data_IF_291872404421
#
_entry.id   IF_291872404421
#
_cell.length_a   1.000
_cell.length_b   1.000
_cell.length_c   1.000
_cell.angle_alpha   90.00
_cell.angle_beta   90.00
_cell.angle_gamma   90.00
#
_symmetry.space_group_name_H-M   'P 1'
#
loop_
_entity.id
_entity.type
_entity.pdbx_description
1 polymer ?
#
# COMPACT_ATOMS: atom_id res chain seq x y z
N UNK A 1 -3.22 -6.08 -5.21
CA UNK A 1 -4.04 -5.66 -6.44
C UNK A 1 -5.36 -6.58 -5.86
N UNK A 2 -6.30 -5.78 -5.97
CA UNK A 2 -7.33 -5.65 -5.34
C UNK A 2 -8.68 -6.63 -6.39
N UNK A 3 -9.90 -7.03 -5.78
CA UNK A 3 -10.73 -7.16 -6.65
C UNK A 3 -10.99 -8.34 -6.86
N UNK A 4 -12.09 -8.51 -7.12
CA UNK A 4 -12.35 -10.11 -7.81
C UNK A 4 -12.73 -11.42 -6.69
N UNK A 5 -11.48 -11.03 -6.26
CA UNK A 5 -11.25 -12.76 -5.06
C UNK A 5 -11.84 -12.27 -4.12
N UNK A 6 -12.49 -12.96 -3.11
CA UNK A 6 -13.10 -12.40 -1.74
C UNK A 6 -11.91 -12.60 -0.73
N UNK A 7 -11.14 -13.13 -1.03
CA UNK A 7 -9.90 -12.61 0.13
C UNK A 7 -8.72 -11.53 0.26
N UNK A 8 -8.87 -10.96 -1.02
CA UNK A 8 -9.02 -9.44 -1.43
C UNK A 8 -9.61 -8.45 -0.85
N UNK A 9 -10.87 -8.81 -0.02
CA UNK A 9 -11.33 -7.61 0.32
C UNK A 9 -11.69 -7.41 1.94
N UNK A 10 -10.79 -6.12 1.46
CA UNK A 10 -11.19 -5.85 3.54
C UNK A 10 -12.39 -5.80 4.10
N UNK A 11 -12.24 -6.06 5.54
CA UNK A 11 -13.21 -6.17 6.28
C UNK A 11 -13.78 -5.39 7.21
N UNK A 12 -14.78 -4.89 7.61
CA UNK A 12 -14.96 -3.43 8.09
C UNK A 12 -14.31 -3.23 9.08
N UNK A 13 -13.97 -1.78 9.24
CA UNK A 13 -12.74 -1.32 9.93
C UNK A 13 -13.44 -1.31 11.56
N UNK A 14 -15.21 -1.14 11.50
CA UNK A 14 -15.67 -1.08 13.21
C UNK A 14 -15.39 -2.68 13.35
N UNK A 15 -15.40 -3.38 12.67
CA UNK A 15 -15.09 -4.91 13.49
C UNK A 15 -13.19 -5.21 13.58
N UNK A 16 -12.24 -4.49 12.66
CA UNK A 16 -11.14 -4.39 12.87
C UNK A 16 -10.84 -4.25 13.70
N UNK A 17 -11.43 -2.50 14.21
CA UNK A 17 -11.31 -1.84 15.62
C UNK A 17 -11.66 -2.46 16.81
N UNK A 18 -12.49 -3.24 16.63
CA UNK A 18 -12.89 -3.91 17.87
C UNK A 18 -11.96 -5.43 17.92
N UNK A 19 -11.32 -5.69 17.21
CA UNK A 19 -10.65 -7.10 17.13
C UNK A 19 -9.31 -6.27 17.76
N UNK A 20 -8.62 -5.69 17.30
CA UNK A 20 -7.14 -4.97 17.33
C UNK A 20 -7.42 -3.51 17.75
N UNK A 21 -8.00 -3.22 19.59
CA UNK A 21 -7.60 -2.01 19.70
C UNK A 21 -6.56 -0.92 20.09
N UNK A 22 -5.73 -1.92 20.37
CA UNK A 22 -4.01 -1.48 20.44
C UNK A 22 -3.83 -0.55 19.09
N UNK A 23 -4.30 -0.95 17.65
CA UNK A 23 -3.94 -0.21 16.82
C UNK A 23 -4.99 1.04 16.16
N UNK A 24 -4.30 1.91 15.38
CA UNK A 24 -5.10 2.93 15.50
C UNK A 24 -5.54 3.07 13.84
N UNK A 25 -6.85 2.70 13.87
CA UNK A 25 -7.33 2.96 12.14
C UNK A 25 -7.40 4.68 12.09
N UNK A 26 -7.15 5.20 11.33
CA UNK A 26 -7.07 6.44 11.18
C UNK A 26 -6.63 6.77 9.25
N UNK A 27 -7.51 7.62 9.03
CA UNK A 27 -7.54 8.02 7.02
C UNK A 27 -8.24 6.97 6.44
N UNK A 28 -9.31 6.18 6.84
CA UNK A 28 -10.14 5.30 6.16
C UNK A 28 -11.41 6.16 5.55
N UNK A 29 -11.49 6.61 4.57
CA UNK A 29 -12.76 6.89 4.10
C UNK A 29 -14.21 6.79 3.82
N UNK A 30 -14.49 5.09 4.35
CA UNK A 30 -15.20 4.67 4.57
C UNK A 30 -14.73 3.51 5.54
N UNK A 31 -15.93 2.97 5.91
CA UNK A 31 -15.89 1.88 6.64
C UNK A 31 -16.00 0.82 6.22
N UNK A 32 -16.52 0.31 4.38
CA UNK A 32 -16.69 -1.10 3.99
C UNK A 32 -15.33 -0.22 2.59
N UNK A 33 -15.05 -1.77 2.21
CA UNK A 33 -13.92 -1.43 1.52
C UNK A 33 -14.46 -1.11 -0.14
N UNK A 34 -14.44 0.14 -0.44
CA UNK A 34 -14.47 1.03 -1.56
C UNK A 34 -13.84 0.19 -2.85
N UNK A 35 -12.51 -0.07 -2.64
CA UNK A 35 -11.47 -0.27 -3.40
C UNK A 35 -11.46 -1.84 -4.34
N UNK A 36 -12.23 -2.64 -3.54
CA UNK A 36 -12.05 -3.95 -4.02
C UNK A 36 -14.00 -4.18 -4.62
N UNK A 37 -14.18 -4.64 -6.07
CA UNK A 37 -15.49 -5.03 -6.76
C UNK A 37 -14.96 -6.28 -7.23
N UNK A 38 -17.01 -7.22 -7.19
CA UNK A 38 -16.44 -8.21 -7.61
C UNK A 38 -15.94 -8.70 -8.76
N UNK A 39 -15.92 -7.75 -9.68
CA UNK A 39 -16.42 -7.48 -11.38
C UNK A 39 -15.08 -7.18 -11.71
N UNK A 40 -14.22 -6.35 -11.11
CA UNK A 40 -12.89 -6.09 -11.63
C UNK A 40 -11.50 -6.27 -11.03
N UNK A 41 -10.40 -6.44 -11.69
CA UNK A 41 -9.27 -7.17 -11.12
C UNK A 41 -8.37 -5.51 -11.36
N UNK A 42 -7.84 -4.91 -10.23
CA UNK A 42 -6.92 -3.90 -10.38
C UNK A 42 -5.37 -4.41 -11.24
N UNK A 43 -5.35 -3.58 -12.39
CA UNK A 43 -4.59 -3.64 -13.18
C UNK A 43 -2.96 -3.08 -12.84
N UNK A 44 -1.82 -3.44 -13.14
CA UNK A 44 -0.53 -2.97 -12.47
C UNK A 44 -0.25 -1.36 -12.79
N UNK A 45 -0.70 -0.88 -13.89
CA UNK A 45 -0.78 0.50 -13.96
C UNK A 45 -2.28 1.06 -12.97
N UNK A 46 -2.79 0.66 -12.57
CA UNK A 46 -3.60 1.25 -10.98
C UNK A 46 -3.02 0.49 -10.26
N UNK A 47 -2.57 -0.47 -9.77
CA UNK A 47 -1.34 -0.14 -8.39
C UNK A 47 0.18 0.77 -8.57
N UNK A 48 0.69 0.83 -9.68
CA UNK A 48 1.44 2.11 -10.29
C UNK A 48 0.48 3.14 -9.44
N UNK A 49 -0.24 3.71 -9.82
CA UNK A 49 -1.08 5.01 -9.64
C UNK A 49 -1.28 4.97 -8.01
N UNK A 50 -1.49 3.99 -7.45
CA UNK A 50 -1.69 3.75 -6.15
C UNK A 50 -0.53 3.81 -5.31
N UNK A 51 0.58 3.32 -5.59
CA UNK A 51 1.66 3.09 -5.40
C UNK A 51 2.43 4.60 -5.29
N UNK A 52 2.33 5.50 -6.17
CA UNK A 52 2.56 6.71 -6.48
C UNK A 52 2.03 7.50 -5.28
N UNK A 53 0.51 7.57 -5.58
CA UNK A 53 -0.22 8.70 -4.09
C UNK A 53 0.37 7.83 -2.64
N UNK A 54 1.11 6.57 -2.71
CA UNK A 54 1.29 6.24 -1.10
C UNK A 54 2.54 7.21 -0.98
N UNK A 55 3.74 6.56 -2.01
CA UNK A 55 4.89 7.72 -1.47
C UNK A 55 5.10 8.90 -1.51
N UNK A 56 4.09 9.82 -2.19
CA UNK A 56 3.65 10.84 -2.27
C UNK A 56 2.82 11.20 -0.42
N UNK A 57 1.64 10.64 0.53
CA UNK A 57 1.58 10.46 1.32
C UNK A 57 2.93 10.33 2.48
N UNK A 58 3.82 9.26 2.04
CA UNK A 58 4.66 9.20 2.85
C UNK A 58 6.19 10.24 2.84
N UNK A 59 5.70 10.93 1.75
CA UNK A 59 7.10 11.90 1.77
C UNK A 59 6.23 13.32 2.48
N UNK A 60 5.04 13.47 3.00
CA UNK A 60 4.11 14.79 3.64
C UNK A 60 4.58 14.07 5.01
N UNK A 61 4.86 13.39 5.65
CA UNK A 61 4.64 13.02 7.13
C UNK A 61 6.22 13.56 7.77
N UNK A 62 5.23 13.43 8.70
CA UNK A 62 7.04 14.29 9.61
C UNK A 62 7.34 13.65 10.09
N UNK A 63 8.42 12.68 9.82
CA UNK A 63 8.76 11.15 10.20
C UNK A 63 10.19 10.94 9.52
N UNK A 64 11.41 10.84 9.76
CA UNK A 64 12.06 10.57 8.84
C UNK A 64 12.23 8.87 8.33
N UNK A 65 11.98 8.01 9.34
CA UNK A 65 11.87 6.31 9.34
C UNK A 65 10.87 6.06 9.11
N UNK A 66 10.37 5.25 8.36
CA UNK A 66 8.93 4.66 7.78
C UNK A 66 8.94 3.48 7.90
N UNK A 67 8.66 2.58 8.45
CA UNK A 67 8.55 0.99 8.22
C UNK A 67 7.02 0.57 7.67
N UNK A 68 6.90 0.24 6.65
CA UNK A 68 5.94 -0.18 5.72
C UNK A 68 5.71 -1.86 5.59
N UNK A 69 4.91 -2.36 6.18
CA UNK A 69 4.52 -3.99 6.22
C UNK A 69 3.47 -3.97 4.43
N UNK A 70 3.64 -5.11 3.96
CA UNK A 70 2.75 -4.52 2.99
C UNK A 70 3.21 -6.42 2.22
N UNK A 71 2.22 -6.31 0.82
CA UNK A 71 2.48 -7.46 0.14
C UNK A 71 3.48 -7.61 -1.46
N UNK A 72 3.68 -8.71 -1.30
CA UNK A 72 4.70 -8.65 -2.42
C UNK A 72 4.38 -7.90 -3.36
N UNK A 73 2.99 -7.96 -4.25
CA UNK A 73 2.62 -7.37 -5.77
C UNK A 73 2.95 -5.80 -5.39
N UNK A 74 2.36 -5.17 -4.27
CA UNK A 74 2.29 -3.95 -4.00
C UNK A 74 3.86 -3.54 -3.44
N UNK A 75 4.89 -4.19 -2.98
CA UNK A 75 6.06 -4.13 -2.93
C UNK A 75 6.99 -3.66 -4.29
N UNK A 76 6.45 -4.86 -5.07
CA UNK A 76 7.05 -5.02 -6.68
C UNK A 76 6.53 -3.58 -7.03
N UNK A 77 5.36 -3.03 -7.30
CA UNK A 77 4.91 -1.70 -8.09
C UNK A 77 5.87 -0.24 -7.32
N UNK A 78 5.78 -0.27 -6.26
CA UNK A 78 6.71 0.85 -5.28
C UNK A 78 8.09 0.53 -5.72
N UNK A 79 8.76 -0.70 -6.08
CA UNK A 79 10.08 -0.46 -6.78
C UNK A 79 10.12 0.04 -7.87
N UNK A 80 8.98 -0.36 -9.00
CA UNK A 80 9.44 -0.21 -10.08
C UNK A 80 8.58 1.56 -10.07
N UNK A 81 7.57 2.15 -9.23
CA UNK A 81 7.35 3.37 -9.71
C UNK A 81 9.18 4.55 -9.24
N UNK A 82 9.95 4.20 -7.78
CA UNK A 82 10.97 4.49 -7.57
C UNK A 82 11.86 3.95 -8.66
N UNK A 83 11.81 3.35 -9.73
CA UNK A 83 12.81 3.36 -10.60
C UNK A 83 14.06 1.83 -10.39
N UNK A 84 13.57 1.76 -9.16
CA UNK A 84 14.03 0.62 -8.74
C UNK A 84 14.99 -0.55 -10.14
N UNK A 85 15.71 -1.45 -10.09
CA UNK A 85 16.11 -2.82 -10.49
C UNK A 85 14.39 -3.46 -10.16
N UNK A 86 14.05 -4.14 -10.57
CA UNK A 86 13.24 -5.45 -10.43
C UNK A 86 13.72 -6.25 -9.56
N UNK A 87 12.93 -6.57 -8.76
CA UNK A 87 13.27 -7.39 -7.49
C UNK A 87 12.50 -7.92 -6.80
N UNK A 88 12.47 -8.86 -6.22
CA UNK A 88 11.46 -9.55 -5.71
C UNK A 88 11.71 -9.93 -4.17
N UNK A 89 10.47 -9.31 -3.42
CA UNK A 89 10.67 -9.60 -2.02
C UNK A 89 10.01 -10.40 -1.34
N UNK A 90 10.94 -11.92 -1.07
CA UNK A 90 10.12 -12.69 -0.34
C UNK A 90 9.15 -12.33 0.85
N UNK A 91 8.79 -13.70 1.36
CA UNK A 91 7.71 -13.24 2.70
C UNK A 91 8.96 -13.27 3.79
N UNK A 92 8.07 -11.82 4.49
CA UNK A 92 8.80 -11.68 5.91
C UNK A 92 10.41 -11.04 5.81
N UNK A 93 10.53 -11.06 4.10
CA UNK A 93 11.88 -9.81 4.40
C UNK A 93 11.62 -9.07 4.26
N UNK A 94 13.37 -8.18 4.42
CA UNK A 94 12.97 -6.50 4.96
C UNK A 94 14.01 -6.18 4.20
N UNK A 95 13.75 -5.29 3.20
CA UNK A 95 14.31 -3.98 2.26
C UNK A 95 14.44 -2.81 2.67
N UNK A 96 15.61 -2.69 3.24
CA UNK A 96 16.39 -1.04 3.53
C UNK A 96 15.73 -0.57 2.12
N UNK A 97 15.40 0.92 2.14
CA UNK A 97 15.27 1.61 0.94
C UNK A 97 15.56 3.08 1.62
N UNK A 98 16.47 4.04 0.71
CA UNK A 98 16.74 5.36 0.74
C UNK A 98 16.06 6.05 -0.19
N UNK A 99 15.28 6.68 0.53
CA UNK A 99 14.71 7.57 -1.00
C UNK A 99 14.34 9.14 -0.50
N UNK A 100 14.68 9.54 -1.83
CA UNK A 100 14.29 11.07 -2.23
C UNK A 100 13.70 11.55 -2.92
N UNK A 101 12.27 12.51 -2.88
CA UNK A 101 11.80 12.99 -3.97
C UNK A 101 12.21 14.16 -4.28
N UNK A 102 12.64 14.13 -5.74
CA UNK A 102 13.29 14.91 -6.69
C UNK A 102 11.91 16.16 -7.35
N UNK A 103 12.66 17.69 -6.74
CA UNK A 103 11.91 18.04 -7.56
C UNK A 103 12.39 18.38 -8.77
N UNK A 104 11.45 18.15 -9.81
CA UNK A 104 12.20 18.86 -10.95
C UNK A 104 11.90 20.18 -10.94
N UNK A 105 12.86 21.22 -11.20
CA UNK A 105 13.03 22.69 -11.37
C UNK A 105 11.94 22.84 -12.87
#
# INVERSE_FOLDING_TARGET
MLGIHTCDQRRKISEKRLQYPQLEFCGFESDEDLLWTPNYRESDAEIDSRATKFLDTIFNLPAKNVGVVSHSVFGASLLRVIGHRAYTIGTAEFLPLLIEKTTTI
#
